data_IF_432687664148
#
_entry.id   IF_432687664148
#
_cell.length_a   1.000
_cell.length_b   1.000
_cell.length_c   1.000
_cell.angle_alpha   90.00
_cell.angle_beta   90.00
_cell.angle_gamma   90.00
#
_symmetry.space_group_name_H-M   'P 1'
#
loop_
_entity.id
_entity.type
_entity.pdbx_description
1 polymer ?
#
# COMPACT_ATOMS: atom_id res chain seq x y z
N UNK A 1 -3.95 -7.88 -34.33
CA UNK A 1 -3.00 -6.44 -33.58
C UNK A 1 -3.83 -5.97 -32.67
N UNK A 2 -3.37 -6.15 -31.50
CA UNK A 2 -4.42 -5.56 -29.88
C UNK A 2 -3.49 -3.89 -30.01
N UNK A 3 -3.96 -2.96 -29.49
CA UNK A 3 -3.88 -2.26 -29.28
C UNK A 3 -4.04 -1.73 -28.15
N UNK A 4 -3.09 -1.23 -26.89
CA UNK A 4 -3.06 -0.92 -25.77
C UNK A 4 -3.63 0.65 -25.39
N UNK A 5 -4.41 1.33 -24.47
CA UNK A 5 -5.14 1.99 -23.75
C UNK A 5 -4.50 2.39 -22.78
N UNK A 6 -4.02 1.49 -21.75
CA UNK A 6 -3.35 1.46 -20.58
C UNK A 6 -3.41 2.83 -20.11
N UNK A 7 -2.66 3.86 -20.69
CA UNK A 7 -2.41 4.98 -19.80
C UNK A 7 -3.84 5.84 -19.38
N UNK A 8 -4.43 5.84 -20.52
CA UNK A 8 -5.80 6.80 -20.70
C UNK A 8 -6.40 5.65 -19.40
N UNK A 9 -7.17 4.64 -19.47
CA UNK A 9 -7.41 4.11 -18.45
C UNK A 9 -7.08 4.25 -16.98
N UNK A 10 -5.70 4.19 -17.02
CA UNK A 10 -4.76 4.59 -15.26
C UNK A 10 -5.33 6.18 -14.88
N UNK A 11 -5.33 7.11 -16.06
CA UNK A 11 -5.41 8.63 -16.16
C UNK A 11 -7.06 8.61 -15.37
N UNK A 12 -7.55 7.61 -16.22
CA UNK A 12 -9.30 7.71 -15.75
C UNK A 12 -9.87 7.77 -14.57
N UNK A 13 -8.99 6.12 -14.11
CA UNK A 13 -9.00 5.92 -12.38
C UNK A 13 -8.16 6.83 -11.70
N UNK A 14 -7.04 7.40 -12.19
CA UNK A 14 -6.78 8.69 -11.24
C UNK A 14 -8.00 9.76 -10.66
N UNK A 15 -8.46 10.31 -11.86
CA UNK A 15 -9.51 11.05 -11.72
C UNK A 15 -10.91 10.66 -11.12
N UNK A 16 -10.86 9.14 -10.75
CA UNK A 16 -11.92 8.29 -10.38
C UNK A 16 -11.52 8.61 -8.97
N UNK A 17 -10.59 9.00 -8.45
CA UNK A 17 -9.97 8.68 -7.07
C UNK A 17 -9.96 10.49 -6.64
N UNK A 18 -9.58 11.08 -7.12
CA UNK A 18 -9.49 12.56 -6.81
C UNK A 18 -10.80 13.00 -6.98
N UNK A 19 -12.01 13.17 -7.91
CA UNK A 19 -13.18 13.59 -7.25
C UNK A 19 -13.90 12.74 -6.62
N UNK A 20 -13.67 12.13 -6.50
CA UNK A 20 -14.31 10.82 -5.30
C UNK A 20 -16.10 10.95 -5.84
N UNK A 21 -16.29 10.37 -7.01
CA UNK A 21 -17.48 10.30 -7.37
C UNK A 21 -17.84 9.11 -7.11
N UNK A 22 -19.42 8.73 -6.74
CA UNK A 22 -19.50 7.28 -6.27
C UNK A 22 -19.11 6.30 -5.28
N UNK A 23 -17.88 7.46 -4.50
CA UNK A 23 -17.67 6.39 -3.46
C UNK A 23 -18.55 5.58 -2.78
N UNK A 24 -18.08 4.90 -1.86
CA UNK A 24 -19.01 3.80 -1.58
C UNK A 24 -18.28 3.13 -0.25
N UNK A 25 -17.10 3.67 0.15
CA UNK A 25 -15.91 3.18 1.68
C UNK A 25 -14.95 4.96 1.89
N UNK A 26 -15.46 4.67 3.47
CA UNK A 26 -14.12 5.91 3.62
C UNK A 26 -12.96 5.13 4.40
N UNK A 27 -11.55 5.14 4.59
CA UNK A 27 -10.82 4.56 4.57
C UNK A 27 -10.32 5.49 5.83
N UNK A 28 -9.84 5.52 7.01
CA UNK A 28 -9.29 6.44 8.55
C UNK A 28 -8.35 5.32 8.35
N UNK A 29 -7.16 6.09 8.31
CA UNK A 29 -5.50 5.85 8.48
C UNK A 29 -5.08 6.86 9.51
N UNK A 30 -3.76 6.41 10.35
CA UNK A 30 -3.15 6.77 10.94
C UNK A 30 -3.33 6.79 12.44
N UNK A 31 -2.88 7.23 13.47
CA UNK A 31 -3.11 7.55 14.44
C UNK A 31 -3.48 9.06 14.94
N UNK A 32 -4.09 9.53 15.74
CA UNK A 32 -3.65 10.81 16.48
C UNK A 32 -2.65 11.35 16.63
N UNK A 33 -1.84 12.71 16.61
CA UNK A 33 -2.34 13.38 15.65
C UNK A 33 -2.48 13.02 14.19
N UNK A 34 -1.90 12.16 13.42
CA UNK A 34 -1.84 12.22 12.43
C UNK A 34 -2.58 11.30 11.56
N UNK A 35 -4.27 11.67 11.73
CA UNK A 35 -4.98 10.63 10.52
C UNK A 35 -5.78 11.25 9.82
N UNK A 36 -5.83 10.79 8.57
CA UNK A 36 -6.80 10.77 7.51
C UNK A 36 -7.43 10.06 6.82
N UNK A 37 -8.50 10.55 6.06
CA UNK A 37 -9.71 9.95 5.91
C UNK A 37 -9.41 10.24 4.20
N UNK A 38 -9.52 8.56 3.55
CA UNK A 38 -9.97 8.43 2.04
C UNK A 38 -10.99 7.72 1.24
N UNK A 39 -11.80 8.87 0.57
CA UNK A 39 -12.69 8.46 -0.26
C UNK A 39 -12.51 7.20 -1.28
N UNK A 40 -12.83 6.11 -0.94
CA UNK A 40 -12.35 4.94 -2.15
C UNK A 40 -13.68 4.20 -2.88
N UNK A 41 -13.41 3.20 -3.75
CA UNK A 41 -14.45 2.50 -4.09
C UNK A 41 -14.64 0.50 -4.01
N UNK A 42 -15.02 0.31 -3.01
CA UNK A 42 -15.07 -1.20 -2.88
C UNK A 42 -15.01 -1.75 -3.73
N UNK A 43 -15.27 -1.77 -5.02
CA UNK A 43 -15.41 -3.06 -6.39
C UNK A 43 -13.42 -2.74 -6.40
N UNK A 44 -12.93 -1.75 -6.58
CA UNK A 44 -11.61 -1.50 -6.85
C UNK A 44 -10.55 -2.03 -5.91
N UNK A 45 -10.51 -1.37 -4.06
CA UNK A 45 -9.95 -2.15 -3.41
C UNK A 45 -10.11 -3.67 -3.59
N UNK A 46 -11.30 -4.27 -3.21
CA UNK A 46 -11.30 -5.54 -3.41
C UNK A 46 -11.19 -6.50 -5.35
N UNK A 47 -10.76 -6.10 -6.31
CA UNK A 47 -10.48 -6.42 -7.09
C UNK A 47 -8.52 -5.77 -7.04
N UNK A 48 -7.89 -5.69 -6.26
CA UNK A 48 -6.86 -5.04 -6.39
C UNK A 48 -5.70 -5.46 -4.70
N UNK A 49 -6.77 -6.16 -4.11
CA UNK A 49 -6.14 -6.82 -2.83
C UNK A 49 -7.37 -7.86 -2.02
N UNK A 50 -6.48 -9.05 -1.90
CA UNK A 50 -7.54 -10.45 -1.14
C UNK A 50 -8.10 -9.66 0.37
N UNK A 51 -6.62 -9.02 1.12
CA UNK A 51 -7.00 -8.90 1.97
C UNK A 51 -8.63 -7.93 2.20
N UNK A 52 -8.59 -7.05 1.07
CA UNK A 52 -10.31 -6.04 1.00
C UNK A 52 -10.81 -6.67 0.61
N UNK A 53 -10.80 -7.74 -0.15
CA UNK A 53 -12.07 -8.93 -0.82
C UNK A 53 -12.46 -9.16 -0.03
N UNK A 54 -11.86 -9.51 1.50
CA UNK A 54 -12.11 -10.43 2.38
C UNK A 54 -12.77 -9.74 3.36
N UNK A 55 -12.50 -8.57 3.79
CA UNK A 55 -12.49 -7.33 4.50
C UNK A 55 -14.35 -7.01 4.24
N UNK A 56 -14.14 -6.68 2.93
CA UNK A 56 -15.18 -5.74 2.81
C UNK A 56 -16.74 -6.91 2.07
N UNK A 57 -16.16 -8.17 2.16
CA UNK A 57 -17.49 -9.00 1.74
C UNK A 57 -17.90 -10.02 2.60
N UNK A 58 -17.42 -9.74 4.39
CA UNK A 58 -17.82 -10.49 5.50
C UNK A 58 -18.79 -9.46 6.74
N UNK A 59 -19.57 -8.68 6.40
CA UNK A 59 -19.94 -7.21 7.08
C UNK A 59 -18.83 -6.96 7.97
N UNK A 60 -17.97 -7.22 8.09
CA UNK A 60 -16.74 -6.26 9.25
C UNK A 60 -17.00 -4.81 9.21
N UNK A 61 -17.54 -4.63 8.07
CA UNK A 61 -17.81 -2.75 7.52
C UNK A 61 -19.15 -2.24 8.51
N UNK A 62 -19.23 -1.27 9.26
CA UNK A 62 -20.81 -0.88 9.66
C UNK A 62 -21.17 -0.30 8.93
N UNK A 63 -22.20 -0.58 7.97
CA UNK A 63 -23.04 -0.22 6.58
C UNK A 63 -23.77 0.94 7.33
N UNK A 64 -23.36 2.15 7.68
CA UNK A 64 -24.25 3.00 7.66
C UNK A 64 -25.01 3.78 6.76
N UNK A 65 -26.07 4.02 5.98
CA UNK A 65 -26.42 4.74 4.47
C UNK A 65 -25.73 3.77 3.48
N UNK A 66 -25.80 2.85 3.35
CA UNK A 66 -24.95 2.08 2.40
C UNK A 66 -23.03 3.08 2.20
N UNK A 67 -22.36 3.34 3.05
CA UNK A 67 -21.26 3.61 3.10
C UNK A 67 -20.49 2.84 4.01
N UNK A 68 -19.37 2.48 3.76
CA UNK A 68 -18.44 1.42 4.29
C UNK A 68 -17.75 2.28 4.95
N UNK A 69 -17.47 2.34 6.41
CA UNK A 69 -16.32 2.53 7.03
C UNK A 69 -15.46 1.56 7.32
N UNK A 70 -13.92 1.89 7.44
CA UNK A 70 -12.69 1.29 7.67
C UNK A 70 -11.75 1.68 7.99
N UNK A 71 -11.56 1.58 9.11
CA UNK A 71 -10.13 1.72 9.83
C UNK A 71 -8.54 0.99 9.60
N UNK A 72 -7.67 1.97 9.53
CA UNK A 72 -6.36 1.28 9.85
C UNK A 72 -5.11 2.13 10.57
N UNK A 73 -5.64 2.29 11.80
CA UNK A 73 -5.02 3.25 12.45
C UNK A 73 -3.11 2.99 12.37
N UNK A 74 -2.45 1.64 12.13
CA UNK A 74 -1.31 0.92 12.23
C UNK A 74 -0.94 1.48 10.47
N UNK A 75 -1.27 2.13 9.85
CA UNK A 75 -0.69 2.57 8.23
C UNK A 75 -0.82 3.73 8.09
N UNK A 76 0.31 4.79 8.05
CA UNK A 76 0.51 6.17 7.51
C UNK A 76 -0.20 6.89 6.74
N UNK A 77 -1.19 8.02 6.92
CA UNK A 77 -1.59 8.85 5.63
C UNK A 77 -0.61 8.77 4.28
N UNK A 78 0.54 9.06 4.61
CA UNK A 78 1.71 9.08 3.38
C UNK A 78 1.60 7.83 2.71
N UNK A 79 2.28 6.42 3.72
CA UNK A 79 1.95 5.08 3.44
C UNK A 79 0.58 4.73 2.50
N UNK A 80 -0.58 4.99 3.00
CA UNK A 80 -1.79 4.78 2.77
C UNK A 80 -1.86 5.25 1.31
N UNK A 81 -1.61 6.55 1.08
CA UNK A 81 -1.90 7.16 -0.56
C UNK A 81 -0.84 7.03 -1.27
N UNK A 82 0.47 6.46 -0.87
CA UNK A 82 1.44 5.81 -1.95
C UNK A 82 0.38 4.28 -2.84
N UNK A 83 -0.39 3.41 -1.74
CA UNK A 83 -1.01 2.15 -1.63
C UNK A 83 -2.22 2.56 -2.78
N UNK A 84 -3.20 3.68 -2.20
CA UNK A 84 -4.56 3.93 -2.69
C UNK A 84 -3.98 4.25 -4.49
N UNK A 85 -3.14 5.24 -4.46
CA UNK A 85 -2.66 5.64 -5.76
C UNK A 85 -2.41 4.39 -7.01
N UNK A 86 -1.36 3.48 -6.25
CA UNK A 86 -1.29 2.08 -6.74
C UNK A 86 -2.18 1.68 -7.33
N UNK A 87 -3.28 1.46 -6.16
CA UNK A 87 -4.55 0.21 -6.62
C UNK A 87 -4.96 1.05 -7.66
N UNK A 88 -5.26 2.34 -7.70
CA UNK A 88 -6.20 2.93 -9.07
C UNK A 88 -5.52 3.00 -10.63
N UNK A 89 -4.48 3.35 -10.19
CA UNK A 89 -3.43 3.47 -11.56
C UNK A 89 -2.59 2.66 -11.89
N UNK A 90 -1.89 1.44 -11.01
CA UNK A 90 -1.23 0.68 -11.22
C UNK A 90 0.30 1.36 -10.87
N UNK A 91 0.65 2.52 -10.71
CA UNK A 91 1.74 3.97 -10.64
C UNK A 91 1.92 3.42 -9.51
N UNK A 92 3.45 3.59 -8.77
CA UNK A 92 4.23 4.02 -7.51
C UNK A 92 5.03 4.54 -8.19
N UNK A 93 5.60 5.65 -7.00
CA UNK A 93 6.67 6.58 -7.41
C UNK A 93 6.86 6.54 -5.74
N UNK A 94 8.39 6.24 -6.00
CA UNK A 94 8.88 6.16 -4.58
C UNK A 94 10.23 7.19 -4.71
N UNK A 95 10.46 8.09 -5.65
CA UNK A 95 11.54 8.37 -6.03
C UNK A 95 12.33 10.50 -5.19
N UNK A 96 10.90 10.13 -4.07
CA UNK A 96 10.94 11.32 -3.36
C UNK A 96 10.63 10.78 -1.87
N UNK A 97 10.23 9.60 -1.38
CA UNK A 97 10.06 9.10 -0.60
C UNK A 97 10.89 9.08 0.52
N UNK A 98 11.29 8.64 1.69
CA UNK A 98 12.02 8.30 3.09
C UNK A 98 11.96 6.80 2.94
N UNK A 99 13.29 6.30 3.09
CA UNK A 99 13.32 4.52 3.33
C UNK A 99 12.65 3.99 4.51
N UNK A 100 12.27 5.70 5.46
CA UNK A 100 11.53 4.87 6.54
C UNK A 100 9.50 4.62 5.82
N UNK A 101 9.61 5.58 4.62
CA UNK A 101 8.09 5.68 4.50
C UNK A 101 7.82 4.19 3.42
N UNK A 102 8.96 3.84 2.95
CA UNK A 102 9.61 2.68 1.97
C UNK A 102 8.84 1.38 2.74
N UNK A 103 10.04 1.40 3.90
CA UNK A 103 9.99 0.07 4.38
C UNK A 103 8.39 0.04 5.09
N UNK A 104 7.88 0.87 5.56
CA UNK A 104 6.76 1.29 6.10
C UNK A 104 5.66 0.62 5.23
N UNK A 105 5.66 1.00 3.80
CA UNK A 105 4.97 0.54 2.36
C UNK A 105 5.09 -1.03 3.10
N UNK A 106 6.28 -1.33 2.57
CA UNK A 106 6.73 -2.92 2.62
C UNK A 106 5.62 -3.81 3.40
N UNK A 107 5.26 -3.16 4.72
CA UNK A 107 4.56 -4.22 6.20
C UNK A 107 3.30 -3.75 5.30
N UNK A 108 2.72 -2.43 5.58
CA UNK A 108 1.37 -2.39 5.02
C UNK A 108 0.62 -3.53 3.75
N UNK A 109 2.12 -3.45 2.87
CA UNK A 109 1.50 -4.49 1.27
C UNK A 109 1.68 -5.71 2.20
N UNK A 110 2.21 -6.48 2.57
CA UNK A 110 1.91 -8.05 3.60
C UNK A 110 1.13 -7.62 4.40
N UNK A 111 0.62 -6.67 5.09
CA UNK A 111 -0.96 -7.21 6.02
C UNK A 111 -2.26 -7.08 5.16
N UNK A 112 -1.86 -5.81 3.99
CA UNK A 112 -2.85 -5.39 2.62
C UNK A 112 -2.88 -6.84 1.75
N UNK A 113 -2.06 -7.49 2.13
CA UNK A 113 -2.01 -8.96 0.87
C UNK A 113 -1.26 -8.72 -0.91
N UNK A 114 -0.92 -7.50 -1.18
CA UNK A 114 -0.47 -7.01 -1.93
C UNK A 114 0.93 -7.68 -2.52
N UNK A 115 0.65 -8.84 -3.05
CA UNK A 115 2.14 -9.54 -3.37
C UNK A 115 2.98 -8.87 -4.14
N UNK A 116 2.64 -8.20 -5.55
CA UNK A 116 3.12 -7.24 -6.23
C UNK A 116 4.02 -6.00 -5.51
N UNK A 117 3.11 -5.12 -4.61
CA UNK A 117 4.49 -4.19 -3.80
C UNK A 117 5.46 -4.79 -3.15
N UNK A 118 5.08 -6.04 -2.72
CA UNK A 118 5.75 -6.49 -1.52
C UNK A 118 6.97 -6.94 -2.55
N UNK A 119 7.12 -7.82 -3.60
CA UNK A 119 7.83 -8.33 -4.56
C UNK A 119 9.11 -7.10 -5.03
N UNK A 120 7.86 -5.90 -5.41
CA UNK A 120 9.57 -4.61 -5.82
C UNK A 120 9.65 -3.97 -4.79
N UNK A 121 8.92 -3.56 -4.00
CA UNK A 121 9.64 -2.84 -2.69
C UNK A 121 10.73 -3.30 -1.96
N UNK A 122 10.81 -4.45 -1.82
CA UNK A 122 12.22 -5.31 -1.35
C UNK A 122 13.47 -4.99 -2.38
N UNK A 123 12.75 -5.37 -3.34
CA UNK A 123 14.38 -5.02 -4.77
C UNK A 123 14.50 -3.21 -4.89
N UNK A 124 13.52 -2.64 -4.97
CA UNK A 124 13.52 -0.88 -4.44
C UNK A 124 14.37 -0.87 -4.09
N UNK A 125 14.46 -0.98 -2.16
CA UNK A 125 15.02 -0.99 -1.51
C UNK A 125 16.54 -1.33 -1.82
N UNK A 126 16.59 -2.70 -1.37
CA UNK A 126 18.25 -3.23 -2.03
C UNK A 126 18.87 -2.23 -2.86
N UNK A 127 18.25 -2.28 -4.10
CA UNK A 127 18.64 -1.74 -5.43
C UNK A 127 18.94 0.15 -5.38
N UNK A 128 17.83 0.79 -4.42
CA UNK A 128 18.22 2.62 -4.94
C UNK A 128 18.08 3.07 -3.32
N UNK A 129 18.70 2.06 -2.21
CA UNK A 129 18.32 2.51 -0.69
C UNK A 129 19.24 2.23 0.01
N UNK A 130 20.22 1.41 -0.52
CA UNK A 130 21.86 0.40 -0.16
C UNK A 130 22.44 1.37 1.23
N UNK A 131 22.66 2.68 1.10
CA UNK A 131 22.95 3.18 2.09
C UNK A 131 22.08 3.44 3.07
N UNK A 132 20.52 3.67 2.82
CA UNK A 132 19.90 3.94 4.18
C UNK A 132 19.69 2.66 4.60
N UNK A 133 19.59 1.63 4.10
CA UNK A 133 19.41 -0.04 4.85
C UNK A 133 20.47 -0.42 5.28
N UNK A 134 21.93 0.21 4.70
CA UNK A 134 23.04 -0.04 5.92
C UNK A 134 23.22 0.58 7.29
N UNK A 135 22.80 2.31 7.10
CA UNK A 135 22.72 2.67 8.45
C UNK A 135 21.24 2.17 9.24
N UNK A 136 20.37 1.16 8.59
CA UNK A 136 19.04 1.08 9.58
C UNK A 136 19.07 -0.33 9.56
N UNK A 137 20.08 -1.33 9.64
CA UNK A 137 20.34 -2.01 9.34
C UNK A 137 19.40 -3.44 9.83
N UNK A 138 19.45 -3.15 11.38
CA UNK A 138 18.79 -3.65 13.03
C UNK A 138 17.31 -3.43 12.69
N UNK A 139 17.17 -2.89 12.34
CA UNK A 139 15.71 -1.60 13.02
C UNK A 139 15.36 -2.68 11.39
N UNK A 140 15.93 -2.92 10.15
CA UNK A 140 15.16 -3.41 9.08
C UNK A 140 15.15 -4.73 9.01
N UNK A 141 15.79 -5.34 9.89
CA UNK A 141 15.98 -6.59 9.80
C UNK A 141 14.56 -7.42 11.15
N UNK A 142 14.96 -6.20 11.85
CA UNK A 142 13.31 -6.90 12.96
C UNK A 142 12.44 -6.34 12.22
N UNK A 143 11.96 -5.22 11.66
CA UNK A 143 10.64 -5.83 11.40
C UNK A 143 10.68 -6.66 10.07
N UNK A 144 11.42 -6.83 8.97
CA UNK A 144 11.32 -7.57 8.16
C UNK A 144 11.11 -8.87 8.51
N UNK A 145 11.79 -9.53 9.24
CA UNK A 145 11.86 -10.99 9.84
C UNK A 145 10.91 -11.42 10.61
N UNK A 146 9.50 -10.92 11.17
CA UNK A 146 7.89 -11.29 11.31
C UNK A 146 8.17 -11.62 10.00
N UNK A 147 7.40 -10.67 8.75
CA UNK A 147 6.90 -11.11 7.51
C UNK A 147 7.59 -12.13 6.22
N UNK A 148 7.11 -13.34 6.47
CA UNK A 148 7.28 -14.54 6.22
C UNK A 148 7.02 -14.15 4.51
N UNK A 149 6.64 -12.92 3.93
CA UNK A 149 6.98 -12.65 2.67
C UNK A 149 7.70 -11.80 2.01
N UNK A 150 8.78 -11.06 2.91
CA UNK A 150 9.77 -10.56 2.66
C UNK A 150 11.21 -11.19 2.85
N UNK A 151 11.57 -12.37 2.52
CA UNK A 151 12.43 -13.30 2.31
C UNK A 151 14.29 -12.78 1.51
N UNK A 152 13.66 -11.95 0.82
CA UNK A 152 14.55 -11.41 -0.30
C UNK A 152 15.00 -10.01 0.94
N UNK A 153 14.70 -9.44 1.34
CA UNK A 153 15.35 -8.23 2.48
C UNK A 153 15.31 -9.02 3.57
N UNK A 154 15.27 -10.19 3.60
CA UNK A 154 15.58 -10.75 4.84
C UNK A 154 17.43 -11.43 5.01
N UNK A 155 17.12 -11.92 3.77
CA UNK A 155 18.42 -12.71 3.66
C UNK A 155 19.48 -11.48 3.23
N UNK A 156 19.01 -10.41 2.17
CA UNK A 156 19.81 -9.35 2.19
C UNK A 156 21.03 -8.59 3.59
N UNK A 157 19.99 -8.62 4.19
CA UNK A 157 20.41 -7.89 5.52
C UNK A 157 21.01 -9.17 6.98
N UNK A 158 20.90 -10.59 6.54
CA UNK A 158 21.74 -11.29 6.80
C UNK A 158 22.69 -11.75 6.51
N UNK A 159 23.26 -11.70 4.80
CA UNK A 159 24.46 -11.55 4.28
C UNK A 159 25.19 -10.26 4.35
N UNK A 160 24.60 -9.28 5.36
CA UNK A 160 25.10 -7.75 5.70
C UNK A 160 25.77 -7.40 6.84
N UNK A 161 25.83 -8.44 7.50
CA UNK A 161 25.60 -8.70 9.36
C UNK A 161 27.20 -9.38 9.08
#
# INVERSE_FOLDING_TARGET
MASEFFPGLSQNFSQLLEDADDYNVKVNVGKNPNTKEFCAHTNILRARSPYFKRALSQDWAEKKNNMVNFTKPNISPIVFEMIIKYMYTGILDLRKQAGADILDLLVASDELLIEELITFVQKYLIENHTEWLRNNLVNVLHTVFQLESCKQLQDYCLESI
#
